data_IF_360530852172
#
_entry.id   IF_360530852172
#
_cell.length_a   1.000
_cell.length_b   1.000
_cell.length_c   1.000
_cell.angle_alpha   90.00
_cell.angle_beta   90.00
_cell.angle_gamma   90.00
#
_symmetry.space_group_name_H-M   'P 1'
#
loop_
_entity.id
_entity.type
_entity.pdbx_description
1 polymer ?
#
# COMPACT_ATOMS: atom_id res chain seq x y z
N UNK A 1 -17.14 -5.50 -19.26
CA UNK A 1 -17.84 -6.60 -20.27
C UNK A 1 -18.11 -6.21 -21.68
N UNK A 2 -17.68 -6.58 -22.47
CA UNK A 2 -18.35 -5.83 -24.24
C UNK A 2 -19.61 -6.30 -24.46
N UNK A 3 -20.38 -5.66 -25.01
CA UNK A 3 -21.57 -5.34 -25.46
C UNK A 3 -22.10 -7.06 -25.91
N UNK A 4 -20.96 -7.32 -26.36
CA UNK A 4 -21.02 -8.92 -27.01
C UNK A 4 -20.88 -10.30 -25.86
N UNK A 5 -20.80 -9.38 -24.54
CA UNK A 5 -20.65 -10.78 -23.79
C UNK A 5 -19.31 -11.45 -23.24
N UNK A 6 -18.39 -10.99 -24.54
CA UNK A 6 -17.20 -11.59 -23.92
C UNK A 6 -16.19 -10.61 -23.02
N UNK A 7 -15.12 -11.33 -22.62
CA UNK A 7 -14.70 -10.63 -21.64
C UNK A 7 -13.87 -9.44 -22.03
N UNK A 8 -13.72 -8.13 -21.34
CA UNK A 8 -13.17 -7.25 -21.95
C UNK A 8 -11.56 -7.28 -21.51
N UNK A 9 -11.23 -7.32 -19.91
CA UNK A 9 -10.35 -7.37 -19.54
C UNK A 9 -9.79 -8.25 -18.00
N UNK A 10 -8.94 -9.46 -18.11
CA UNK A 10 -8.65 -9.45 -16.78
C UNK A 10 -8.33 -8.74 -15.92
N UNK A 11 -8.22 -9.09 -14.36
CA UNK A 11 -7.86 -8.05 -13.76
C UNK A 11 -7.47 -8.91 -12.64
N UNK A 12 -6.04 -8.55 -11.95
CA UNK A 12 -5.81 -9.54 -10.99
C UNK A 12 -5.12 -7.73 -9.82
N UNK A 13 -4.71 -8.52 -8.71
CA UNK A 13 -4.33 -7.53 -8.22
C UNK A 13 -3.42 -8.42 -6.40
N UNK A 14 -2.07 -8.48 -6.48
CA UNK A 14 -1.66 -8.55 -5.50
C UNK A 14 -1.94 -7.88 -4.50
N UNK A 15 -1.88 -8.45 -3.34
CA UNK A 15 -1.75 -7.51 -1.87
C UNK A 15 -1.06 -8.14 -0.92
N UNK A 16 -0.38 -7.44 0.02
CA UNK A 16 0.39 -8.17 1.10
C UNK A 16 -0.61 -8.26 2.21
N UNK A 17 -0.54 -9.36 2.73
CA UNK A 17 -1.20 -9.91 3.74
C UNK A 17 -0.43 -8.87 5.55
N UNK A 18 -0.84 -7.80 5.54
CA UNK A 18 0.05 -7.34 6.70
C UNK A 18 -0.69 -7.79 7.79
N UNK A 19 -2.00 -8.12 8.11
CA UNK A 19 -2.27 -9.17 9.32
C UNK A 19 -1.44 -10.09 9.92
N UNK A 20 -0.48 -10.83 8.63
CA UNK A 20 -0.10 -11.73 9.24
C UNK A 20 1.35 -11.48 9.49
N UNK A 21 2.11 -10.60 9.77
CA UNK A 21 3.17 -9.59 10.10
C UNK A 21 3.31 -9.64 12.02
N UNK A 22 4.13 -10.41 12.45
CA UNK A 22 4.64 -10.47 13.68
C UNK A 22 5.55 -9.43 14.25
N UNK A 23 4.89 -8.79 15.37
CA UNK A 23 5.13 -7.71 15.77
C UNK A 23 6.80 -8.19 16.73
N UNK A 24 7.91 -7.32 16.74
CA UNK A 24 9.03 -7.38 16.74
C UNK A 24 10.16 -7.85 15.67
N UNK A 25 9.47 -9.14 15.06
CA UNK A 25 9.82 -9.86 14.24
C UNK A 25 10.09 -8.83 12.68
N UNK A 26 8.86 -8.72 11.90
CA UNK A 26 8.19 -8.18 10.98
C UNK A 26 8.08 -6.90 10.90
N UNK A 27 7.42 -6.44 12.03
CA UNK A 27 7.33 -4.66 11.88
C UNK A 27 8.03 -4.20 13.24
N UNK A 28 8.64 -3.04 13.81
CA UNK A 28 8.67 -2.73 15.09
C UNK A 28 7.73 -1.31 15.19
N UNK A 29 7.17 -0.96 14.87
CA UNK A 29 6.41 0.61 14.63
C UNK A 29 4.97 -0.03 14.23
N UNK A 30 3.68 -0.07 14.95
CA UNK A 30 1.97 -0.10 14.57
C UNK A 30 1.10 0.77 14.09
N UNK A 31 2.37 2.16 14.01
CA UNK A 31 1.84 3.36 13.78
C UNK A 31 1.54 3.91 12.69
N UNK A 32 0.27 3.86 12.68
CA UNK A 32 -0.55 4.54 11.19
C UNK A 32 -0.80 6.01 12.13
N UNK A 33 0.16 7.18 11.18
CA UNK A 33 -0.22 8.43 11.63
C UNK A 33 -1.00 9.13 11.43
N UNK A 34 -2.06 8.86 12.78
CA UNK A 34 -3.37 9.54 12.80
C UNK A 34 -3.49 10.85 13.35
N UNK A 35 -3.58 11.81 12.70
CA UNK A 35 -3.59 13.20 13.73
C UNK A 35 -5.13 13.11 14.78
N UNK A 36 -4.52 13.65 15.96
CA UNK A 36 -5.52 13.53 16.96
C UNK A 36 -6.24 15.12 16.49
N UNK A 37 -7.60 14.45 16.93
CA UNK A 37 -8.66 14.99 16.68
C UNK A 37 -8.57 17.04 17.31
N UNK A 38 -7.70 16.98 18.69
CA UNK A 38 -7.60 17.94 19.44
C UNK A 38 -6.20 18.92 18.63
N UNK A 39 -5.64 18.09 17.85
CA UNK A 39 -4.47 19.01 17.14
C UNK A 39 -5.13 19.68 15.58
N UNK A 40 -5.85 18.96 14.80
CA UNK A 40 -6.65 19.11 14.24
C UNK A 40 -7.06 20.56 14.34
N UNK A 41 -7.97 20.50 15.33
CA UNK A 41 -8.61 21.93 16.01
C UNK A 41 -8.32 23.06 16.44
N UNK A 42 -6.97 22.53 16.88
CA UNK A 42 -6.21 23.39 17.41
C UNK A 42 -5.42 24.58 15.82
N UNK A 43 -4.54 23.25 15.61
CA UNK A 43 -4.39 24.20 13.86
C UNK A 43 -5.27 24.80 12.84
N UNK A 44 -6.75 24.71 12.50
CA UNK A 44 -7.78 25.06 12.26
C UNK A 44 -8.09 26.80 13.56
N UNK A 45 -7.99 26.68 14.06
CA UNK A 45 -7.98 27.66 15.28
C UNK A 45 -6.90 28.79 15.55
N UNK A 46 -5.64 28.15 15.10
CA UNK A 46 -4.39 29.13 14.86
C UNK A 46 -4.79 29.79 13.18
N UNK A 47 -5.17 28.63 12.84
CA UNK A 47 -5.33 29.36 11.23
C UNK A 47 -6.58 30.67 10.96
N UNK A 48 -7.47 30.34 11.60
CA UNK A 48 -8.82 31.82 11.92
C UNK A 48 -8.17 32.38 12.82
N UNK A 49 -7.11 33.10 13.55
CA UNK A 49 -6.58 33.53 14.38
C UNK A 49 -6.10 34.48 13.59
N UNK A 50 -5.08 33.90 12.46
CA UNK A 50 -3.93 34.33 11.62
C UNK A 50 -4.12 34.43 10.08
N UNK A 51 -5.80 34.56 10.15
CA UNK A 51 -6.27 34.30 9.08
C UNK A 51 -5.66 34.10 7.57
N UNK A 52 -5.38 33.07 7.61
CA UNK A 52 -4.75 31.99 7.05
C UNK A 52 -5.55 31.21 6.44
N UNK A 53 -5.25 30.91 4.99
CA UNK A 53 -6.59 29.78 4.13
C UNK A 53 -6.02 28.47 4.07
N UNK A 54 -6.72 27.75 4.27
CA UNK A 54 -6.58 26.66 4.67
C UNK A 54 -7.09 25.78 3.13
N UNK A 55 -6.06 24.82 2.66
CA UNK A 55 -6.30 23.84 1.60
C UNK A 55 -6.17 22.43 2.14
N UNK A 56 -7.69 21.90 1.33
CA UNK A 56 -7.51 20.10 1.89
C UNK A 56 -6.88 19.62 0.58
N UNK A 57 -6.06 18.45 0.56
CA UNK A 57 -5.48 17.33 -0.59
C UNK A 57 -6.08 16.02 0.01
N UNK A 58 -6.95 15.09 -0.93
CA UNK A 58 -6.84 13.91 -0.62
C UNK A 58 -6.31 13.11 -1.73
N UNK A 59 -4.95 12.53 -1.26
CA UNK A 59 -4.01 11.68 -2.23
C UNK A 59 -4.81 10.22 -2.13
N UNK A 60 -5.31 10.24 -3.20
CA UNK A 60 -5.74 8.76 -3.95
C UNK A 60 -4.54 7.86 -4.00
N UNK A 61 -4.53 6.80 -3.30
CA UNK A 61 -3.34 5.80 -2.72
C UNK A 61 -2.28 5.90 -2.70
N UNK A 62 -2.62 6.52 -1.54
CA UNK A 62 -1.34 7.54 -0.60
C UNK A 62 -0.09 6.44 0.22
N UNK A 63 -1.50 5.04 0.39
CA UNK A 63 -0.33 4.11 1.07
C UNK A 63 0.61 3.53 0.06
N UNK A 64 0.15 3.39 -1.32
CA UNK A 64 1.25 2.94 -2.38
C UNK A 64 2.66 3.74 -2.74
N UNK A 65 2.74 5.28 -2.32
CA UNK A 65 3.72 5.99 -3.00
C UNK A 65 4.20 6.13 -1.31
N UNK A 66 4.40 4.94 -0.52
CA UNK A 66 5.40 5.88 0.79
C UNK A 66 6.44 4.81 0.28
N UNK A 67 7.49 5.04 0.55
CA UNK A 67 9.09 4.68 0.49
C UNK A 67 8.53 3.12 1.44
N UNK A 68 9.11 1.95 0.95
CA UNK A 68 9.72 0.98 1.61
C UNK A 68 10.61 1.01 2.27
N UNK A 69 11.31 0.65 3.41
CA UNK A 69 12.80 1.25 4.07
C UNK A 69 12.79 -0.60 3.97
N UNK A 70 11.41 -1.64 4.36
CA UNK A 70 11.85 -2.49 4.71
C UNK A 70 11.46 -3.44 3.84
N UNK A 71 12.49 -4.69 3.42
CA UNK A 71 12.27 -6.11 2.48
C UNK A 71 10.95 -6.58 2.44
N UNK A 72 10.10 -6.88 1.76
CA UNK A 72 8.79 -7.19 1.77
C UNK A 72 8.58 -8.69 1.27
N UNK A 73 8.63 -9.62 1.65
CA UNK A 73 8.27 -10.90 0.83
C UNK A 73 6.86 -11.67 0.70
N UNK A 74 6.36 -12.40 0.14
CA UNK A 74 4.99 -12.35 -0.29
C UNK A 74 4.87 -13.86 -0.57
N UNK A 75 4.11 -14.65 -0.50
CA UNK A 75 3.45 -16.04 -0.66
C UNK A 75 3.29 -15.73 -2.02
N UNK A 76 3.69 -16.58 -3.24
CA UNK A 76 3.18 -16.62 -4.53
C UNK A 76 1.55 -16.60 -4.81
N UNK A 77 1.20 -16.79 -5.61
CA UNK A 77 -0.36 -16.27 -5.87
C UNK A 77 -0.67 -18.20 -6.49
N UNK A 78 -1.76 -18.40 -6.02
CA UNK A 78 -2.27 -20.11 -6.17
C UNK A 78 -2.63 -19.71 -7.86
N UNK A 79 -1.99 -20.94 -8.69
CA UNK A 79 -1.84 -20.84 -10.00
C UNK A 79 -0.33 -20.54 -10.61
N UNK A 80 0.47 -20.05 -9.67
CA UNK A 80 2.19 -19.60 -10.23
C UNK A 80 3.24 -20.72 -9.79
N UNK A 81 2.73 -21.21 -9.51
CA UNK A 81 3.70 -22.69 -9.21
C UNK A 81 4.17 -23.17 -10.06
N UNK A 82 5.07 -22.69 -10.81
CA UNK A 82 5.80 -23.75 -11.42
C UNK A 82 6.88 -25.53 -11.24
N UNK A 83 7.00 -26.44 -12.16
CA UNK A 83 7.62 -27.28 -11.22
C UNK A 83 9.09 -26.89 -11.23
N UNK A 84 10.34 -26.95 -10.51
CA UNK A 84 11.39 -26.30 -9.89
C UNK A 84 11.80 -24.75 -9.81
N UNK A 85 10.44 -24.37 -9.32
CA UNK A 85 10.25 -23.05 -9.23
C UNK A 85 9.58 -23.08 -7.77
N UNK A 86 9.45 -24.32 -6.74
CA UNK A 86 8.63 -24.52 -5.44
C UNK A 86 8.73 -23.21 -4.82
N UNK A 87 9.96 -23.24 -4.37
CA UNK A 87 10.36 -22.39 -3.24
C UNK A 87 10.25 -20.92 -3.52
N UNK A 88 10.82 -20.84 -4.87
CA UNK A 88 10.26 -19.06 -5.04
C UNK A 88 9.12 -18.28 -4.03
N UNK A 89 9.98 -17.08 -3.66
CA UNK A 89 8.75 -15.82 -3.53
C UNK A 89 8.79 -14.71 -4.33
N UNK A 90 7.64 -14.55 -3.72
CA UNK A 90 7.39 -12.87 -4.68
C UNK A 90 8.01 -11.65 -3.59
N UNK A 91 9.07 -10.75 -3.98
CA UNK A 91 9.17 -9.77 -3.73
C UNK A 91 8.48 -8.17 -3.56
N UNK A 92 8.50 -7.27 -3.14
CA UNK A 92 7.57 -6.17 -3.19
C UNK A 92 8.69 -5.20 -3.30
N UNK A 93 8.88 -4.02 -4.40
CA UNK A 93 9.89 -3.38 -4.25
C UNK A 93 8.55 -1.78 -5.15
N UNK A 94 8.89 -1.12 -4.67
CA UNK A 94 8.23 0.49 -4.16
C UNK A 94 9.13 1.44 -5.57
N UNK A 95 9.77 0.79 -6.25
CA UNK A 95 10.26 1.84 -7.58
C UNK A 95 9.28 1.83 -8.24
N UNK A 96 8.70 3.23 -8.23
CA UNK A 96 7.53 3.30 -9.33
C UNK A 96 8.19 3.50 -11.13
N UNK A 97 7.54 3.00 -11.67
CA UNK A 97 6.27 3.13 -12.19
C UNK A 97 5.57 1.99 -12.50
N UNK A 98 4.36 1.41 -11.51
CA UNK A 98 3.74 0.22 -11.74
C UNK A 98 4.02 -1.01 -11.55
N UNK A 99 4.41 -1.18 -10.12
CA UNK A 99 4.32 -3.23 -9.67
C UNK A 99 4.84 -3.83 -10.11
N UNK A 100 6.48 -3.58 -10.06
CA UNK A 100 7.11 -4.61 -10.20
C UNK A 100 7.62 -5.51 -9.37
N UNK A 101 6.80 -6.81 -9.16
CA UNK A 101 7.25 -7.77 -8.25
C UNK A 101 7.57 -9.02 -9.42
N UNK A 102 9.07 -8.98 -9.11
CA UNK A 102 10.38 -10.31 -8.87
C UNK A 102 9.98 -11.41 -8.31
N UNK A 103 10.11 -12.49 -9.25
CA UNK A 103 10.25 -14.11 -8.16
C UNK A 103 11.40 -14.12 -8.06
N UNK A 104 11.86 -13.79 -6.87
CA UNK A 104 13.50 -14.23 -6.19
C UNK A 104 13.51 -15.75 -6.19
#
# INVERSE_FOLDING_TARGET
>A
MKVDGNIDKFKARLVVQGFRQKEGIDFFDTYAPVARISTIRLLVALASIHNLIIHQMDVKTAFLNGKLDEEIYMKKPEGFILPGNERKVCWLSTTSPKELVSMV
#
